data_IF_353424687860
#
_entry.id   IF_353424687860
#
_cell.length_a   1.000
_cell.length_b   1.000
_cell.length_c   1.000
_cell.angle_alpha   90.00
_cell.angle_beta   90.00
_cell.angle_gamma   90.00
#
_symmetry.space_group_name_H-M   'P 1'
#
loop_
_entity.id
_entity.type
_entity.pdbx_description
1 polymer ?
#
# COMPACT_ATOMS: atom_id res chain seq x y z
N UNK A 1 -1.41 3.05 5.04
CA UNK A 1 -0.61 4.45 4.80
C UNK A 1 0.48 4.29 5.52
N UNK A 2 0.79 4.43 6.62
CA UNK A 2 1.86 4.85 7.08
C UNK A 2 3.45 3.85 6.58
N UNK A 3 3.10 2.84 6.42
CA UNK A 3 4.35 2.13 6.01
C UNK A 3 5.13 2.73 4.95
N UNK A 4 3.78 2.95 3.70
CA UNK A 4 4.87 3.75 2.54
C UNK A 4 5.08 5.04 2.91
N UNK A 5 4.60 6.20 3.75
CA UNK A 5 5.34 7.13 4.43
C UNK A 5 6.61 6.93 4.95
N UNK A 6 6.49 6.02 5.38
CA UNK A 6 7.90 6.02 6.56
C UNK A 6 9.50 4.84 5.32
N UNK A 7 8.64 4.77 4.57
CA UNK A 7 9.50 4.10 3.06
C UNK A 7 9.79 5.04 2.24
N UNK A 8 9.29 6.00 1.73
CA UNK A 8 9.45 7.33 1.07
C UNK A 8 10.14 8.58 1.95
N UNK A 9 10.27 8.17 3.24
CA UNK A 9 10.77 9.24 4.01
C UNK A 9 12.79 8.69 4.17
N UNK A 10 12.53 6.75 4.00
CA UNK A 10 14.30 6.44 4.23
C UNK A 10 14.58 6.13 2.94
N UNK A 11 13.88 6.39 1.50
CA UNK A 11 14.28 6.43 0.51
C UNK A 11 14.37 8.35 0.13
N UNK A 12 13.95 8.95 0.35
CA UNK A 12 14.01 10.38 0.13
C UNK A 12 13.80 10.68 -1.11
N UNK A 13 12.70 9.93 -1.73
CA UNK A 13 12.48 10.00 -3.33
C UNK A 13 10.96 9.09 -3.21
N UNK A 14 9.78 9.81 -3.43
CA UNK A 14 8.60 9.69 -3.50
C UNK A 14 8.21 8.71 -5.17
N UNK A 15 9.18 8.67 -5.97
CA UNK A 15 9.43 8.07 -7.46
C UNK A 15 9.88 6.69 -6.96
N UNK A 16 10.25 6.68 -5.38
CA UNK A 16 10.89 5.14 -5.21
C UNK A 16 10.29 4.29 -5.30
N UNK A 17 10.65 2.67 -6.04
CA UNK A 17 9.14 1.65 -6.41
C UNK A 17 9.49 0.72 -5.21
N UNK A 18 10.35 0.68 -4.13
CA UNK A 18 11.09 -0.22 -2.84
C UNK A 18 9.68 0.77 -2.19
N UNK A 19 8.98 1.16 -1.88
CA UNK A 19 8.26 1.44 -0.83
C UNK A 19 6.72 0.97 -1.21
N UNK A 20 6.35 1.63 -2.55
CA UNK A 20 5.30 0.74 -3.17
C UNK A 20 5.22 -0.42 -2.93
N UNK A 21 6.12 -1.39 -3.27
CA UNK A 21 6.28 -2.90 -3.46
C UNK A 21 6.18 -3.00 -1.53
N UNK A 22 6.47 -2.35 -0.53
CA UNK A 22 6.97 -2.67 0.87
C UNK A 22 5.39 -3.05 0.99
N UNK A 23 4.32 -1.07 1.03
CA UNK A 23 3.28 -1.13 0.84
C UNK A 23 2.23 -2.59 0.39
N UNK A 24 2.33 -2.64 -0.80
CA UNK A 24 1.71 -3.69 -1.47
C UNK A 24 1.86 -5.29 -0.77
N UNK A 25 3.10 -5.69 0.01
CA UNK A 25 3.24 -6.62 0.40
C UNK A 25 2.76 -6.83 1.62
N UNK A 26 2.87 -5.58 2.54
CA UNK A 26 2.28 -5.25 4.02
C UNK A 26 1.04 -5.19 3.80
N UNK A 27 0.16 -4.86 3.14
CA UNK A 27 -1.36 -4.75 2.60
C UNK A 27 -1.68 -6.60 1.72
N UNK A 28 -1.03 -7.15 1.29
CA UNK A 28 -1.41 -8.33 1.18
C UNK A 28 -1.11 -9.83 2.07
N UNK A 29 -0.29 -9.23 3.02
CA UNK A 29 -0.42 -9.98 4.61
C UNK A 29 -1.01 -10.10 5.56
N UNK A 30 -1.58 -8.65 5.42
CA UNK A 30 -2.86 -8.40 6.59
C UNK A 30 -4.24 -9.39 6.02
N UNK A 31 -4.63 -9.11 4.86
CA UNK A 31 -5.51 -9.61 4.37
C UNK A 31 -5.42 -11.45 4.58
N UNK A 32 -4.03 -11.65 4.36
CA UNK A 32 -4.13 -13.11 4.33
C UNK A 32 -4.48 -13.75 5.67
N UNK A 33 -3.65 -12.87 6.99
CA UNK A 33 -4.09 -12.64 8.17
C UNK A 33 -5.26 -12.75 8.33
N UNK A 34 -6.29 -11.92 8.03
CA UNK A 34 -7.72 -11.54 8.08
C UNK A 34 -8.61 -12.74 8.12
N UNK A 35 -8.20 -12.99 7.04
CA UNK A 35 -8.70 -14.41 6.17
C UNK A 35 -8.56 -15.56 6.88
N UNK A 36 -7.67 -16.13 7.58
CA UNK A 36 -7.00 -16.98 8.45
C UNK A 36 -7.60 -16.66 9.88
N UNK A 37 -7.68 -15.41 10.45
CA UNK A 37 -8.72 -15.56 11.41
C UNK A 37 -10.11 -15.53 11.37
N UNK A 38 -10.83 -15.11 10.49
CA UNK A 38 -12.14 -14.93 10.28
C UNK A 38 -12.91 -15.93 9.21
N UNK A 39 -11.96 -16.78 8.95
CA UNK A 39 -12.25 -18.16 8.06
C UNK A 39 -13.04 -17.36 6.57
N UNK A 40 -13.19 -16.35 6.43
CA UNK A 40 -13.78 -15.76 5.36
C UNK A 40 -12.85 -14.81 4.57
N UNK A 41 -13.65 -14.88 3.42
CA UNK A 41 -13.45 -13.32 2.70
C UNK A 41 -14.12 -11.93 3.04
N UNK A 42 -13.43 -10.95 3.55
CA UNK A 42 -14.88 -10.12 4.10
C UNK A 42 -14.25 -8.62 2.85
N UNK A 43 -15.00 -9.26 1.77
CA UNK A 43 -14.26 -8.01 0.16
C UNK A 43 -15.08 -6.68 0.64
N UNK A 44 -15.84 -6.41 1.47
CA UNK A 44 -16.18 -5.21 1.65
C UNK A 44 -15.07 -4.23 2.62
N UNK A 45 -14.31 -5.35 3.52
CA UNK A 45 -13.43 -4.75 4.40
C UNK A 45 -11.87 -4.82 3.96
N UNK A 46 -11.56 -6.07 2.79
CA UNK A 46 -10.98 -5.72 2.23
C UNK A 46 -10.65 -4.56 1.29
N UNK A 47 -11.52 -4.45 0.26
CA UNK A 47 -11.49 -3.38 -0.54
C UNK A 47 -11.39 -2.23 -0.06
N UNK A 48 -11.71 -1.81 1.60
CA UNK A 48 -11.72 -0.25 2.28
C UNK A 48 -10.04 -0.55 2.83
N UNK A 49 -9.72 -1.87 3.22
CA UNK A 49 -8.15 -1.47 3.73
C UNK A 49 -7.14 -1.44 2.00
N UNK A 50 -7.39 -1.86 1.06
CA UNK A 50 -6.29 -1.93 -0.44
C UNK A 50 -6.53 -0.55 -0.77
N UNK A 51 -7.82 0.55 -0.15
CA UNK A 51 -8.26 1.79 -0.86
C UNK A 51 -7.23 2.38 0.54
N UNK A 52 -6.91 2.30 1.47
CA UNK A 52 -6.52 3.04 1.93
C UNK A 52 -5.34 2.91 2.65
N UNK A 53 -4.78 1.31 2.49
CA UNK A 53 -3.07 0.69 2.15
C UNK A 53 -2.60 0.97 0.96
N UNK A 54 -3.08 0.73 -0.24
CA UNK A 54 -2.47 1.14 -1.77
C UNK A 54 -2.79 1.99 -2.67
N UNK A 55 -3.96 2.20 -2.78
CA UNK A 55 -4.50 3.02 -3.87
C UNK A 55 -3.71 4.27 -3.69
N UNK A 56 -3.58 5.07 -2.63
CA UNK A 56 -3.24 6.34 -2.40
C UNK A 56 -1.29 6.05 -2.74
N UNK A 57 -1.11 4.99 -2.67
CA UNK A 57 0.40 5.02 -2.88
C UNK A 57 0.71 4.71 -4.39
N UNK A 58 -0.32 3.80 -4.44
CA UNK A 58 0.04 3.69 -5.88
C UNK A 58 0.10 5.23 -7.36
N UNK A 59 -1.23 6.02 -6.33
CA UNK A 59 -1.74 7.56 -7.45
C UNK A 59 -0.22 8.45 -7.08
N UNK A 60 0.22 8.79 -6.07
CA UNK A 60 1.33 9.00 -5.30
C UNK A 60 2.75 8.89 -6.46
N UNK A 61 3.48 7.60 -6.37
CA UNK A 61 4.13 7.12 -7.20
C UNK A 61 3.96 7.36 -8.86
N UNK A 62 2.93 6.86 -9.32
CA UNK A 62 2.68 7.35 -10.79
C UNK A 62 2.90 8.99 -10.81
N UNK A 63 2.31 9.79 -10.06
CA UNK A 63 2.34 11.04 -10.55
C UNK A 63 3.75 11.17 -9.86
N UNK A 64 4.75 10.93 -9.29
CA UNK A 64 6.04 11.06 -8.91
C UNK A 64 6.43 10.77 -10.18
N UNK A 65 6.74 9.34 -11.21
CA UNK A 65 7.02 8.82 -11.88
C UNK A 65 6.57 9.23 -13.65
N UNK A 66 5.94 10.11 -13.40
CA UNK A 66 5.37 10.93 -14.74
C UNK A 66 5.52 12.65 -14.25
N UNK A 67 6.40 12.68 -13.04
CA UNK A 67 7.34 14.05 -13.46
C UNK A 67 5.88 15.34 -12.97
N UNK A 68 4.53 14.66 -12.28
CA UNK A 68 3.76 15.76 -11.62
C UNK A 68 3.58 16.58 -10.32
N UNK A 69 4.74 15.61 -9.46
CA UNK A 69 5.00 15.58 -8.27
C UNK A 69 6.24 15.67 -7.75
#
# INVERSE_FOLDING_TARGET
MLIWIVGVAVAGDIGAIWPLVVAIVAELANETLDRLRTGSWRIADTTQDIVNSVLWPVVLFTLARIGVI
#
